data_IF_716947514056
#
_entry.id   IF_716947514056
#
_cell.length_a   1.000
_cell.length_b   1.000
_cell.length_c   1.000
_cell.angle_alpha   90.00
_cell.angle_beta   90.00
_cell.angle_gamma   90.00
#
_symmetry.space_group_name_H-M   'P 1'
#
loop_
_entity.id
_entity.type
_entity.pdbx_description
1 polymer ?
#
# COMPACT_ATOMS: atom_id res chain seq x y z
N UNK A 1 61.85 48.40 -53.48
CA UNK A 1 61.26 50.02 -53.02
C UNK A 1 59.59 49.74 -52.77
N UNK A 2 59.25 50.65 -51.92
CA UNK A 2 58.52 51.06 -51.32
C UNK A 2 57.09 50.12 -50.33
N UNK A 3 56.72 50.14 -49.24
CA UNK A 3 56.23 50.95 -48.53
C UNK A 3 54.39 51.10 -49.31
N UNK A 4 53.47 51.28 -48.46
CA UNK A 4 53.12 50.65 -46.98
C UNK A 4 51.46 50.62 -46.37
N UNK A 5 51.45 49.56 -45.18
CA UNK A 5 50.35 49.88 -44.09
C UNK A 5 48.42 50.30 -44.78
N UNK A 6 47.74 49.50 -43.82
CA UNK A 6 47.03 49.99 -42.93
C UNK A 6 46.36 48.99 -42.36
N UNK A 7 46.49 49.01 -40.85
CA UNK A 7 45.83 48.65 -39.57
C UNK A 7 45.01 47.33 -39.16
N UNK A 8 45.45 47.30 -37.79
CA UNK A 8 45.68 47.79 -36.47
C UNK A 8 45.86 46.36 -35.56
N UNK A 9 46.81 46.28 -34.38
CA UNK A 9 46.64 45.56 -33.51
C UNK A 9 45.63 45.44 -32.30
N UNK A 10 44.69 44.04 -32.47
CA UNK A 10 44.00 43.64 -31.17
C UNK A 10 44.37 42.44 -30.20
N UNK A 11 44.21 42.73 -29.12
CA UNK A 11 44.87 42.36 -28.04
C UNK A 11 44.77 40.70 -27.62
N UNK A 12 44.93 39.78 -27.57
CA UNK A 12 44.55 38.19 -27.20
C UNK A 12 44.79 37.88 -25.99
N UNK A 13 44.14 38.40 -25.02
CA UNK A 13 44.01 37.86 -23.74
C UNK A 13 43.59 36.62 -23.70
N UNK A 14 44.82 34.98 -23.64
CA UNK A 14 44.62 33.86 -23.51
C UNK A 14 44.40 33.46 -21.80
N UNK A 15 43.54 33.32 -21.70
CA UNK A 15 43.57 32.60 -20.05
C UNK A 15 43.55 31.70 -20.17
N UNK A 16 44.75 31.22 -19.26
CA UNK A 16 45.28 29.89 -18.95
C UNK A 16 44.69 29.50 -17.76
N UNK A 17 43.76 28.32 -18.73
CA UNK A 17 43.50 27.14 -17.45
C UNK A 17 43.68 26.07 -17.67
N UNK A 18 44.72 25.40 -16.60
CA UNK A 18 45.44 24.50 -16.48
C UNK A 18 44.70 23.46 -15.95
N UNK A 19 44.97 22.47 -16.39
CA UNK A 19 43.95 21.22 -16.39
C UNK A 19 45.32 19.87 -16.98
N UNK A 20 46.03 19.73 -16.14
CA UNK A 20 46.47 18.81 -16.05
C UNK A 20 46.01 17.38 -15.17
N UNK A 21 46.69 16.22 -15.45
CA UNK A 21 46.14 15.37 -14.54
C UNK A 21 46.32 15.03 -13.32
N UNK A 22 45.93 15.28 -12.11
CA UNK A 22 46.54 15.01 -10.75
C UNK A 22 45.75 14.06 -10.19
N UNK A 23 46.79 12.59 -9.89
CA UNK A 23 46.83 11.69 -9.16
C UNK A 23 45.94 11.47 -8.00
N UNK A 24 44.79 10.73 -7.79
CA UNK A 24 43.45 10.91 -7.01
C UNK A 24 44.21 9.75 -5.98
N UNK A 25 44.62 10.41 -4.47
CA UNK A 25 44.79 9.74 -3.74
C UNK A 25 43.87 9.00 -3.26
N UNK A 26 44.05 7.86 -2.30
CA UNK A 26 42.73 7.38 -1.74
C UNK A 26 42.95 7.68 -0.37
N UNK A 27 41.95 7.89 0.88
CA UNK A 27 41.84 8.38 2.20
C UNK A 27 41.51 9.48 2.31
N UNK A 28 39.86 10.05 2.54
CA UNK A 28 39.34 9.80 3.65
C UNK A 28 37.77 9.82 3.16
N UNK A 29 36.91 9.69 3.22
CA UNK A 29 35.50 9.49 3.07
C UNK A 29 34.92 10.08 4.98
N UNK A 30 34.74 11.11 5.43
CA UNK A 30 34.65 11.30 6.40
C UNK A 30 33.96 12.77 6.90
N UNK A 31 32.48 13.36 6.30
CA UNK A 31 31.99 13.26 7.19
C UNK A 31 30.27 13.17 7.35
N UNK A 32 30.17 11.70 7.59
CA UNK A 32 28.64 11.91 7.57
C UNK A 32 28.51 12.17 9.24
N UNK A 33 28.10 12.78 10.16
CA UNK A 33 28.30 12.97 11.39
C UNK A 33 27.16 11.37 12.14
N UNK A 34 28.57 10.83 12.88
CA UNK A 34 27.81 9.26 13.32
C UNK A 34 26.57 10.06 14.00
N UNK A 35 25.18 9.77 14.18
CA UNK A 35 23.57 9.65 14.79
C UNK A 35 24.17 9.82 16.47
N UNK A 36 23.32 10.64 16.99
CA UNK A 36 23.25 10.54 18.57
C UNK A 36 22.84 9.35 19.18
N UNK A 37 23.21 8.70 20.79
CA UNK A 37 23.06 7.67 21.03
C UNK A 37 21.65 7.82 21.48
N UNK A 38 20.62 9.08 21.42
CA UNK A 38 19.18 9.56 21.31
C UNK A 38 18.68 9.02 19.84
N UNK A 39 19.23 9.92 18.67
CA UNK A 39 18.85 9.69 17.26
C UNK A 39 19.09 7.94 17.12
N UNK A 40 19.75 7.17 17.44
CA UNK A 40 19.98 5.43 17.12
C UNK A 40 19.11 5.14 17.88
N UNK A 41 18.74 5.46 19.09
CA UNK A 41 17.75 4.95 19.74
C UNK A 41 15.99 5.51 18.74
N UNK A 42 15.78 6.41 18.40
CA UNK A 42 14.93 6.76 17.83
C UNK A 42 14.60 5.87 16.70
N UNK A 43 16.04 5.55 15.99
CA UNK A 43 15.95 5.52 14.68
C UNK A 43 15.39 3.73 15.03
N UNK A 44 15.92 3.19 15.83
CA UNK A 44 15.42 1.51 16.74
C UNK A 44 13.88 1.51 16.34
N UNK A 45 13.47 2.16 17.40
CA UNK A 45 11.98 1.99 17.76
C UNK A 45 11.34 2.62 16.83
N UNK A 46 11.33 3.54 15.53
CA UNK A 46 10.79 3.72 14.08
C UNK A 46 10.94 2.53 13.67
N UNK A 47 12.36 1.65 13.19
CA UNK A 47 12.17 0.77 12.49
C UNK A 47 11.64 -0.60 13.32
N UNK A 48 11.39 -0.60 14.45
CA UNK A 48 10.78 -1.99 15.29
C UNK A 48 9.50 -1.52 14.80
N UNK A 49 8.86 -0.16 14.82
CA UNK A 49 7.08 0.01 15.01
C UNK A 49 6.75 -0.29 13.31
N UNK A 50 7.52 0.30 12.32
CA UNK A 50 7.42 0.03 10.72
C UNK A 50 8.01 -1.79 10.73
N UNK A 51 8.31 -2.27 11.37
CA UNK A 51 8.49 -3.58 10.76
C UNK A 51 7.38 -4.23 11.59
N UNK A 52 6.58 -3.97 12.84
CA UNK A 52 5.60 -4.60 12.94
C UNK A 52 4.24 -4.45 12.40
N UNK A 53 4.13 -3.54 11.54
CA UNK A 53 3.16 -2.68 10.63
C UNK A 53 2.85 -3.40 9.32
N UNK A 54 4.31 -3.56 9.00
CA UNK A 54 4.61 -4.11 7.53
C UNK A 54 4.46 -5.96 7.80
N UNK A 55 4.43 -6.46 9.41
CA UNK A 55 3.70 -7.65 9.33
C UNK A 55 2.78 -7.95 9.33
N UNK A 56 1.76 -6.97 9.88
CA UNK A 56 0.59 -6.93 9.71
C UNK A 56 -0.17 -7.24 8.35
N UNK A 57 0.36 -6.93 7.22
CA UNK A 57 0.31 -6.93 5.85
C UNK A 57 0.43 -8.01 5.58
N UNK A 58 1.04 -9.36 5.84
CA UNK A 58 1.61 -10.29 5.13
C UNK A 58 0.47 -11.03 4.83
N UNK A 59 -0.44 -11.36 5.87
CA UNK A 59 -1.83 -11.96 5.55
C UNK A 59 -2.95 -11.63 4.19
N UNK A 60 -2.56 -10.50 4.41
CA UNK A 60 -3.54 -9.66 3.30
C UNK A 60 -2.86 -9.87 1.82
N UNK A 61 -1.12 -9.73 2.32
CA UNK A 61 -0.88 -9.68 0.92
C UNK A 61 -0.77 -11.01 0.30
N UNK A 62 -0.47 -12.05 1.27
CA UNK A 62 -0.82 -13.55 0.74
C UNK A 62 -2.41 -13.56 -0.19
N UNK A 63 -3.22 -13.08 0.42
CA UNK A 63 -4.33 -13.04 -0.27
C UNK A 63 -4.95 -12.62 -1.47
N UNK A 64 -4.23 -10.91 -1.47
CA UNK A 64 -4.37 -10.56 -2.82
C UNK A 64 -3.42 -11.09 -3.51
N UNK A 65 -2.37 -12.00 -3.79
CA UNK A 65 -1.15 -12.85 -4.45
C UNK A 65 -2.30 -13.95 -4.69
N UNK A 66 -2.72 -14.41 -4.32
CA UNK A 66 -3.82 -15.68 -4.67
C UNK A 66 -4.61 -14.81 -5.45
N UNK A 67 -5.45 -14.06 -4.92
CA UNK A 67 -6.43 -13.60 -5.76
C UNK A 67 -5.94 -12.61 -7.34
N UNK A 68 -5.38 -11.89 -6.97
CA UNK A 68 -4.46 -11.67 -8.77
C UNK A 68 -3.95 -12.79 -9.21
N UNK A 69 -3.29 -13.63 -8.97
CA UNK A 69 -3.04 -14.85 -9.51
C UNK A 69 -3.90 -15.68 -10.83
N UNK A 70 -5.13 -15.69 -9.89
CA UNK A 70 -6.34 -16.81 -10.16
C UNK A 70 -7.28 -15.67 -11.23
N UNK A 71 -7.05 -14.06 -10.87
CA UNK A 71 -8.00 -13.24 -11.78
C UNK A 71 -7.19 -12.96 -13.09
N UNK A 72 -5.75 -12.86 -13.32
CA UNK A 72 -4.88 -12.72 -14.29
C UNK A 72 -4.43 -13.86 -15.12
N UNK A 73 -4.72 -15.24 -14.72
CA UNK A 73 -4.54 -16.16 -14.74
C UNK A 73 -2.76 -16.65 -15.20
N UNK A 74 -2.12 -16.36 -13.66
CA UNK A 74 -0.96 -16.24 -13.40
C UNK A 74 -0.39 -16.43 -12.09
N UNK A 75 0.74 -17.85 -11.84
CA UNK A 75 0.97 -18.47 -10.40
C UNK A 75 2.10 -17.94 -10.13
N UNK A 76 2.73 -17.31 -10.10
CA UNK A 76 4.23 -16.70 -9.55
C UNK A 76 4.29 -15.55 -8.55
N UNK A 77 3.10 -14.92 -8.46
CA UNK A 77 2.94 -13.88 -7.21
C UNK A 77 2.82 -14.77 -5.59
N UNK A 78 3.51 -14.32 -4.51
CA UNK A 78 3.51 -14.64 -3.55
C UNK A 78 3.27 -13.63 -2.59
N UNK A 79 3.31 -14.02 -1.44
CA UNK A 79 3.18 -12.83 -0.11
C UNK A 79 4.60 -12.14 -0.05
N UNK A 80 5.66 -12.56 0.16
CA UNK A 80 6.80 -12.66 -0.55
C UNK A 80 7.63 -11.55 -1.35
N UNK A 81 7.05 -12.12 -2.46
CA UNK A 81 7.44 -10.97 -4.05
C UNK A 81 6.56 -10.36 -4.28
N UNK A 82 5.61 -10.21 -3.37
CA UNK A 82 3.93 -9.20 -3.77
C UNK A 82 4.51 -7.92 -4.40
N UNK A 83 5.27 -6.78 -3.17
CA UNK A 83 5.59 -5.81 -3.56
C UNK A 83 6.58 -5.55 -5.42
N UNK A 84 7.39 -6.85 -5.45
CA UNK A 84 8.43 -6.42 -6.20
C UNK A 84 8.03 -6.79 -7.71
N UNK A 85 6.78 -7.92 -7.51
CA UNK A 85 6.36 -8.03 -8.72
C UNK A 85 5.32 -7.02 -9.57
N UNK A 86 4.92 -6.51 -8.24
CA UNK A 86 3.95 -5.21 -8.92
C UNK A 86 4.62 -4.09 -8.77
N UNK A 87 5.47 -3.52 -8.83
CA UNK A 87 6.33 -2.33 -8.60
C UNK A 87 6.35 -1.48 -9.69
N UNK A 88 6.82 -2.39 -10.92
CA UNK A 88 6.71 -1.57 -12.12
C UNK A 88 5.04 -1.23 -13.17
N UNK A 89 3.98 -1.62 -12.28
CA UNK A 89 3.23 -1.47 -12.68
C UNK A 89 2.17 -2.38 -13.49
N UNK A 90 3.05 -3.21 -13.80
CA UNK A 90 2.60 -4.02 -15.57
C UNK A 90 1.39 -4.88 -14.90
N UNK A 91 1.78 -5.72 -13.89
CA UNK A 91 0.80 -6.49 -13.15
C UNK A 91 -0.43 -5.54 -12.89
N UNK A 92 -1.01 -5.03 -12.43
CA UNK A 92 -1.93 -4.13 -12.08
C UNK A 92 -2.34 -3.60 -12.80
N UNK A 93 -1.67 -3.09 -14.04
CA UNK A 93 -2.32 -2.77 -15.11
C UNK A 93 -3.39 -3.49 -16.02
N UNK A 94 -2.75 -5.33 -15.88
CA UNK A 94 -3.27 -6.12 -16.73
C UNK A 94 -4.57 -6.46 -15.69
N UNK A 95 -4.30 -6.52 -14.30
CA UNK A 95 -5.50 -6.92 -13.37
C UNK A 95 -6.83 -5.73 -13.96
N UNK A 96 -6.45 -4.74 -13.90
CA UNK A 96 -7.52 -3.86 -14.64
C UNK A 96 -8.42 -4.08 -15.92
N UNK A 97 -7.12 -4.36 -16.84
CA UNK A 97 -7.54 -4.44 -18.34
C UNK A 97 -8.93 -6.19 -17.83
N UNK A 98 -8.48 -7.00 -17.17
CA UNK A 98 -9.34 -7.97 -16.84
C UNK A 98 -10.57 -7.58 -16.30
N UNK A 99 -10.60 -6.81 -15.12
CA UNK A 99 -11.85 -6.35 -14.54
C UNK A 99 -12.79 -5.49 -15.33
N UNK A 100 -11.49 -4.65 -16.06
CA UNK A 100 -12.71 -4.09 -17.06
C UNK A 100 -13.34 -4.85 -18.19
N UNK A 101 -12.95 -5.80 -19.11
CA UNK A 101 -13.14 -7.02 -19.96
C UNK A 101 -14.77 -7.87 -18.81
N UNK A 102 -14.28 -8.22 -17.60
CA UNK A 102 -15.90 -8.46 -16.92
C UNK A 102 -16.41 -7.88 -16.89
N UNK A 103 -16.25 -6.34 -16.07
CA UNK A 103 -17.45 -5.38 -16.24
C UNK A 103 -18.33 -4.95 -17.41
N UNK A 104 -17.56 -5.18 -18.71
CA UNK A 104 -18.08 -4.56 -20.26
C UNK A 104 -18.74 -6.49 -20.17
N UNK A 105 -18.50 -7.55 -19.88
CA UNK A 105 -19.47 -8.46 -20.40
C UNK A 105 -20.62 -8.84 -19.49
N UNK A 106 -20.48 -8.22 -18.04
CA UNK A 106 -21.50 -8.53 -17.01
C UNK A 106 -22.63 -6.99 -17.60
N UNK A 107 -21.96 -6.20 -18.07
CA UNK A 107 -23.02 -4.32 -17.93
C UNK A 107 -24.08 -5.10 -19.21
N UNK A 108 -23.30 -5.72 -20.53
CA UNK A 108 -23.74 -6.16 -21.98
C UNK A 108 -24.87 -7.10 -21.64
N UNK A 109 -24.49 -7.98 -21.07
CA UNK A 109 -25.57 -9.22 -20.30
C UNK A 109 -26.43 -8.35 -19.06
N UNK A 110 -26.72 -6.94 -19.47
CA UNK A 110 -27.80 -6.88 -17.70
C UNK A 110 -27.79 -7.38 -16.94
N UNK A 111 -26.87 -7.88 -16.70
CA UNK A 111 -26.13 -8.05 -14.64
C UNK A 111 -26.35 -7.29 -13.82
N UNK A 112 -25.13 -6.16 -14.13
CA UNK A 112 -24.63 -4.69 -13.89
C UNK A 112 -25.63 -3.80 -14.25
N UNK A 113 -25.95 -2.84 -13.56
CA UNK A 113 -26.01 -1.64 -14.01
C UNK A 113 -25.13 -0.46 -13.51
N UNK A 114 -24.14 0.34 -14.66
CA UNK A 114 -23.41 1.02 -14.77
C UNK A 114 -22.60 1.44 -16.00
N UNK A 115 -21.76 2.21 -15.75
CA UNK A 115 -20.66 2.83 -16.71
C UNK A 115 -19.55 1.85 -16.32
N UNK A 116 -18.61 1.70 -17.69
CA UNK A 116 -17.78 0.39 -17.57
C UNK A 116 -16.24 1.09 -17.15
N UNK A 117 -16.04 0.53 -15.84
CA UNK A 117 -14.17 0.95 -15.76
C UNK A 117 -13.16 1.21 -16.96
N UNK A 118 -13.05 1.99 -17.30
CA UNK A 118 -11.81 2.28 -18.52
C UNK A 118 -10.43 2.44 -17.62
N UNK A 119 -9.64 1.61 -18.41
CA UNK A 119 -8.05 1.98 -17.98
C UNK A 119 -7.87 2.68 -19.33
N UNK A 120 -7.48 3.82 -19.27
CA UNK A 120 -7.18 5.03 -20.25
C UNK A 120 -5.30 4.95 -20.31
N UNK A 121 -5.19 5.26 -21.10
CA UNK A 121 -3.36 5.59 -21.34
C UNK A 121 -2.91 4.46 -21.92
N UNK A 122 -1.63 4.35 -22.26
CA UNK A 122 -0.91 2.83 -22.22
C UNK A 122 -0.09 2.66 -21.26
N UNK A 123 -0.65 0.91 -21.20
CA UNK A 123 0.46 0.80 -20.06
C UNK A 123 1.60 -0.06 -20.68
N UNK A 124 3.03 0.11 -19.86
CA UNK A 124 4.22 -0.63 -20.79
C UNK A 124 4.39 -1.69 -20.15
N UNK A 125 4.44 -2.11 -21.27
CA UNK A 125 4.53 -3.95 -20.58
C UNK A 125 5.76 -4.49 -20.33
N UNK A 126 7.24 -3.37 -20.83
CA UNK A 126 8.07 -3.49 -20.74
C UNK A 126 9.33 -2.63 -19.46
N UNK A 127 8.29 -1.87 -18.73
CA UNK A 127 8.79 -0.63 -17.96
C UNK A 127 9.65 -1.55 -16.73
N UNK A 128 10.99 -0.49 -17.07
CA UNK A 128 11.76 -0.55 -15.66
C UNK A 128 11.21 -0.46 -14.46
N UNK A 129 11.59 -1.18 -13.56
CA UNK A 129 11.33 -0.91 -12.19
C UNK A 129 11.62 0.79 -11.59
N UNK A 130 11.11 1.31 -10.69
CA UNK A 130 11.36 2.76 -10.36
C UNK A 130 11.54 3.52 -11.62
N UNK A 131 11.46 3.54 -12.59
CA UNK A 131 11.36 4.46 -13.32
C UNK A 131 10.56 5.68 -14.01
N UNK A 132 10.43 5.95 -14.66
CA UNK A 132 9.23 7.09 -15.31
C UNK A 132 7.84 6.24 -15.91
N UNK A 133 8.25 4.98 -16.49
CA UNK A 133 7.33 4.14 -16.99
C UNK A 133 6.38 3.52 -16.20
N UNK A 134 6.82 3.16 -15.39
CA UNK A 134 6.85 2.74 -14.19
C UNK A 134 5.67 3.33 -13.32
N UNK A 135 5.70 4.34 -13.18
CA UNK A 135 5.18 5.76 -12.66
C UNK A 135 3.71 5.93 -13.33
N UNK A 136 4.15 6.00 -14.82
CA UNK A 136 2.34 6.40 -15.55
C UNK A 136 2.25 4.84 -15.61
N UNK A 137 2.99 3.59 -15.56
CA UNK A 137 1.88 2.51 -15.46
C UNK A 137 0.83 2.54 -14.17
N UNK A 138 1.85 3.11 -13.09
CA UNK A 138 0.57 3.00 -11.55
C UNK A 138 -0.35 4.59 -11.63
N UNK A 139 -0.35 5.87 -12.14
CA UNK A 139 -1.48 6.62 -12.40
C UNK A 139 -2.53 5.90 -13.85
N UNK A 140 -1.96 5.04 -14.78
CA UNK A 140 -3.17 5.00 -15.32
C UNK A 140 -3.98 3.66 -14.36
N UNK A 141 -3.53 2.95 -13.44
CA UNK A 141 -4.12 1.94 -12.54
C UNK A 141 -4.91 2.59 -11.77
N UNK A 142 -4.49 3.95 -11.13
CA UNK A 142 -5.30 4.22 -9.83
C UNK A 142 -6.09 5.18 -10.69
N UNK A 143 -6.10 6.05 -11.47
CA UNK A 143 -7.50 6.57 -12.63
C UNK A 143 -8.33 5.62 -12.85
N UNK A 144 -7.54 4.17 -13.02
CA UNK A 144 -8.59 2.99 -13.36
C UNK A 144 -9.73 2.72 -11.92
N UNK A 145 -8.72 2.89 -10.93
CA UNK A 145 -9.47 2.32 -9.49
C UNK A 145 -10.89 3.40 -9.22
N UNK A 146 -10.34 4.85 -9.46
CA UNK A 146 -11.37 5.64 -8.83
C UNK A 146 -12.57 5.53 -10.01
N UNK A 147 -12.48 5.37 -11.46
CA UNK A 147 -13.54 4.68 -12.59
C UNK A 147 -14.08 3.55 -11.41
N UNK A 148 -12.99 2.95 -11.16
CA UNK A 148 -14.35 1.45 -10.63
C UNK A 148 -15.09 1.97 -9.68
N UNK A 149 -15.25 3.38 -9.04
CA UNK A 149 -15.50 3.54 -8.00
C UNK A 149 -14.69 3.52 -6.04
N UNK A 150 -13.59 3.33 -6.81
CA UNK A 150 -12.45 2.98 -4.99
C UNK A 150 -12.60 4.88 -4.71
N UNK A 151 -12.94 4.99 -3.00
CA UNK A 151 -12.72 6.25 -2.42
C UNK A 151 -11.26 6.67 -2.42
N UNK A 152 -11.36 7.79 -2.80
CA UNK A 152 -9.81 8.99 -3.10
C UNK A 152 -9.57 8.39 -2.07
N UNK A 153 -10.03 8.54 -0.24
CA UNK A 153 -9.22 8.04 0.87
C UNK A 153 -8.70 6.69 0.84
N UNK A 154 -8.71 5.73 -0.26
CA UNK A 154 -8.32 4.42 -0.04
C UNK A 154 -7.25 4.45 -1.79
N UNK A 155 -7.16 5.25 -2.21
CA UNK A 155 -6.13 5.46 -3.33
C UNK A 155 -4.63 5.43 -2.72
N UNK A 156 -3.70 4.91 -3.41
CA UNK A 156 -2.64 5.29 -3.30
C UNK A 156 -1.87 6.16 -4.62
N UNK A 157 -0.59 6.55 -3.75
CA UNK A 157 0.30 7.73 -4.82
C UNK A 157 1.04 6.81 -5.29
N UNK A 158 1.23 6.96 -6.86
CA UNK A 158 2.43 6.19 -7.95
C UNK A 158 3.65 5.80 -7.38
N UNK A 159 4.52 6.50 -5.93
CA UNK A 159 5.66 5.96 -5.21
C UNK A 159 5.33 4.96 -4.50
N UNK A 160 4.12 5.08 -3.85
CA UNK A 160 3.82 4.28 -2.67
C UNK A 160 4.09 2.79 -3.25
N UNK A 161 3.77 2.15 -4.53
CA UNK A 161 3.81 1.11 -5.34
C UNK A 161 5.40 1.16 -5.42
N UNK A 162 5.53 2.18 -6.35
CA UNK A 162 7.21 2.17 -7.18
C UNK A 162 7.86 2.28 -6.22
N UNK A 163 8.59 2.88 -5.21
CA UNK A 163 9.30 3.27 -4.40
C UNK A 163 9.07 1.98 -2.90
N UNK A 164 8.00 1.26 -2.79
CA UNK A 164 7.66 0.62 -1.55
C UNK A 164 7.34 1.67 -0.40
N UNK A 165 6.60 3.15 -0.79
CA UNK A 165 6.90 4.01 0.12
C UNK A 165 5.71 4.09 1.21
N UNK A 166 4.62 3.43 0.73
CA UNK A 166 3.32 3.07 1.64
C UNK A 166 2.22 2.01 1.62
N UNK A 167 3.25 0.81 1.61
CA UNK A 167 2.80 -0.69 1.21
C UNK A 167 1.12 -1.10 1.79
N UNK A 168 0.98 -0.46 2.96
CA UNK A 168 0.01 -0.29 3.65
C UNK A 168 -1.48 0.43 2.66
N UNK A 169 -1.27 1.35 2.26
CA UNK A 169 -2.05 2.44 1.20
C UNK A 169 -2.67 1.52 -0.30
N UNK A 170 -1.31 0.53 -0.72
CA UNK A 170 -1.31 0.10 -1.72
C UNK A 170 -2.42 -1.81 -1.24
N UNK A 171 -2.25 -2.20 -0.35
CA UNK A 171 -3.03 -2.84 0.12
C UNK A 171 -4.04 -2.80 0.51
N UNK A 172 -4.73 -1.44 1.44
CA UNK A 172 -5.93 -1.27 0.87
C UNK A 172 -6.61 -1.38 -0.11
N UNK A 173 -5.80 -0.26 -0.84
CA UNK A 173 -6.33 0.01 -2.23
C UNK A 173 -6.81 -1.06 -3.32
N UNK A 174 -5.92 -2.23 -3.15
CA UNK A 174 -6.12 -3.34 -3.95
C UNK A 174 -7.19 -4.27 -3.74
N UNK A 175 -7.36 -4.06 -1.96
CA UNK A 175 -8.67 -5.17 -1.23
C UNK A 175 -9.78 -4.44 -1.83
N UNK A 176 -10.17 -2.87 -1.75
CA UNK A 176 -11.32 -2.26 -2.35
C UNK A 176 -11.48 -2.58 -3.41
N UNK A 177 -10.26 -2.52 -4.49
CA UNK A 177 -10.55 -3.01 -6.02
C UNK A 177 -11.23 -4.32 -6.18
N UNK A 178 -10.66 -5.40 -5.85
CA UNK A 178 -10.91 -6.55 -5.16
C UNK A 178 -12.95 -6.72 -4.61
N UNK A 179 -13.11 -6.14 -3.88
CA UNK A 179 -14.51 -6.11 -3.32
C UNK A 179 -14.98 -5.57 -4.32
N UNK A 180 -14.75 -4.24 -4.86
CA UNK A 180 -15.50 -4.22 -6.17
C UNK A 180 -15.91 -4.71 -7.08
N UNK A 181 -14.86 -5.56 -7.93
CA UNK A 181 -14.91 -6.18 -8.63
C UNK A 181 -15.78 -7.60 -8.44
N UNK A 182 -15.99 -7.85 -7.75
CA UNK A 182 -17.18 -9.08 -6.96
C UNK A 182 -18.09 -8.70 -7.87
N UNK A 183 -18.40 -7.59 -8.34
CA UNK A 183 -20.22 -7.47 -8.58
C UNK A 183 -19.71 -7.96 -10.17
N UNK A 184 -18.49 -8.05 -10.57
CA UNK A 184 -18.73 -8.46 -12.41
C UNK A 184 -18.16 -9.95 -12.21
N UNK A 185 -18.31 -11.04 -11.35
CA UNK A 185 -18.67 -12.56 -11.29
C UNK A 185 -16.88 -12.46 -11.26
N UNK A 186 -15.94 -11.69 -10.41
CA UNK A 186 -14.83 -12.18 -9.89
C UNK A 186 -15.00 -12.38 -8.77
N UNK A 187 -14.46 -13.48 -8.52
CA UNK A 187 -14.34 -14.06 -7.01
C UNK A 187 -13.53 -13.12 -5.83
N UNK A 188 -13.84 -12.80 -4.67
CA UNK A 188 -12.68 -11.89 -4.05
C UNK A 188 -11.91 -12.77 -3.55
N UNK A 189 -10.90 -12.01 -2.74
CA UNK A 189 -10.27 -12.16 -1.82
C UNK A 189 -10.75 -13.13 -0.83
N UNK A 190 -10.39 -14.20 0.21
CA UNK A 190 -10.95 -15.04 1.21
C UNK A 190 -11.39 -14.22 2.60
N UNK A 191 -10.45 -13.00 2.72
CA UNK A 191 -10.85 -11.67 3.87
C UNK A 191 -11.76 -11.09 3.41
N UNK A 192 -12.46 -10.23 2.01
CA UNK A 192 -13.25 -10.26 1.75
C UNK A 192 -14.82 -11.03 1.45
N UNK A 193 -14.30 -11.92 1.41
CA UNK A 193 -15.55 -13.27 1.68
C UNK A 193 -15.83 -13.12 3.32
N UNK A 194 -15.08 -13.42 3.77
CA UNK A 194 -15.45 -13.38 5.32
C UNK A 194 -16.07 -12.38 5.89
N UNK A 195 -15.49 -11.19 4.98
CA UNK A 195 -16.21 -9.90 6.04
C UNK A 195 -17.57 -9.75 5.62
N UNK A 196 -17.80 -10.03 4.58
CA UNK A 196 -19.75 -9.97 3.99
C UNK A 196 -20.46 -11.21 4.96
N UNK A 197 -19.74 -12.33 5.14
CA UNK A 197 -20.25 -13.61 5.78
C UNK A 197 -20.89 -13.05 6.80
N UNK A 198 -19.41 -12.05 8.21
CA UNK A 198 -19.80 -11.55 9.33
C UNK A 198 -21.29 -10.54 9.39
N UNK A 199 -21.11 -9.75 8.25
CA UNK A 199 -21.36 -8.42 8.34
C UNK A 199 -23.34 -9.31 8.04
N UNK A 200 -23.25 -10.06 7.17
CA UNK A 200 -24.84 -10.75 6.73
C UNK A 200 -24.78 -11.64 7.92
N UNK A 201 -24.45 -11.97 8.56
CA UNK A 201 -24.81 -12.46 9.91
C UNK A 201 -25.28 -11.82 11.12
N UNK A 202 -24.34 -10.77 11.29
CA UNK A 202 -24.92 -9.85 12.35
C UNK A 202 -26.04 -8.70 11.83
N UNK A 203 -26.48 -8.46 10.34
CA UNK A 203 -27.40 -8.28 9.88
C UNK A 203 -29.08 -9.48 10.64
N UNK A 204 -28.78 -10.43 10.37
CA UNK A 204 -29.39 -11.47 10.40
C UNK A 204 -29.73 -11.30 12.28
N UNK A 205 -28.96 -11.85 12.61
CA UNK A 205 -29.17 -11.35 14.34
C UNK A 205 -29.84 -10.10 14.93
N UNK A 206 -29.36 -9.05 14.61
CA UNK A 206 -30.33 -7.78 14.45
C UNK A 206 -31.50 -7.86 13.97
N UNK A 207 -31.88 -8.28 12.70
CA UNK A 207 -33.28 -8.98 12.31
C UNK A 207 -34.07 -9.49 13.20
N UNK A 208 -33.17 -10.95 14.17
CA UNK A 208 -34.14 -11.60 15.06
C UNK A 208 -34.33 -11.00 16.23
N UNK A 209 -33.74 -9.96 16.57
CA UNK A 209 -33.79 -9.34 17.81
C UNK A 209 -34.94 -8.27 17.57
N UNK A 210 -34.90 -7.60 16.55
CA UNK A 210 -36.28 -7.04 16.57
C UNK A 210 -37.50 -7.37 15.89
N UNK A 211 -37.66 -8.72 15.27
CA UNK A 211 -38.75 -9.41 15.52
C UNK A 211 -39.51 -10.04 16.67
N UNK A 212 -38.30 -10.36 17.51
CA UNK A 212 -38.87 -10.99 18.71
C UNK A 212 -39.30 -9.63 20.18
N UNK A 213 -39.26 -8.54 19.60
CA UNK A 213 -39.99 -7.19 19.98
C UNK A 213 -39.44 -7.05 22.02
N UNK A 214 -37.90 -7.75 22.16
CA UNK A 214 -37.31 -7.45 22.93
C UNK A 214 -36.72 -6.01 23.15
N UNK A 215 -37.16 -5.14 23.83
CA UNK A 215 -36.89 -3.62 23.94
C UNK A 215 -35.46 -3.86 24.59
N UNK A 216 -34.25 -2.62 23.62
CA UNK A 216 -33.23 -2.53 24.32
C UNK A 216 -32.79 -2.07 25.60
N UNK A 217 -34.01 -1.81 26.27
CA UNK A 217 -33.24 -1.47 27.62
C UNK A 217 -33.37 -3.25 28.64
N UNK A 218 -33.71 -3.63 28.08
CA UNK A 218 -33.87 -4.89 28.81
C UNK A 218 -32.55 -6.10 28.92
N UNK A 219 -31.25 -5.24 28.43
CA UNK A 219 -30.26 -6.48 28.40
C UNK A 219 -29.04 -5.59 28.72
N UNK A 220 -29.43 -4.47 29.26
CA UNK A 220 -28.07 -3.52 29.89
C UNK A 220 -27.38 -4.33 31.40
N UNK A 221 -28.35 -5.29 31.95
CA UNK A 221 -27.42 -5.62 33.00
C UNK A 221 -26.86 -7.21 32.80
N UNK A 222 -26.78 -7.96 31.22
CA UNK A 222 -26.36 -8.86 31.60
C UNK A 222 -24.97 -9.38 30.46
N UNK A 223 -24.37 -8.12 30.28
CA UNK A 223 -23.19 -8.38 29.68
C UNK A 223 -22.03 -7.56 30.68
N UNK A 224 -22.24 -8.09 32.16
CA UNK A 224 -21.28 -7.97 33.19
C UNK A 224 -20.06 -8.65 33.10
N UNK A 225 -18.81 -8.37 32.48
CA UNK A 225 -18.07 -9.19 32.85
C UNK A 225 -17.73 -9.90 34.31
N UNK A 226 -17.55 -10.85 35.09
CA UNK A 226 -16.64 -11.17 36.22
C UNK A 226 -16.15 -10.59 36.37
N UNK A 227 -15.96 -8.79 37.49
CA UNK A 227 -15.11 -8.87 37.99
C UNK A 227 -14.06 -9.71 39.30
N UNK A 228 -12.42 -9.50 39.15
CA UNK A 228 -11.54 -10.65 39.67
C UNK A 228 -11.95 -10.64 41.17
N UNK A 229 -13.07 -11.51 42.09
CA UNK A 229 -13.07 -11.83 43.07
C UNK A 229 -12.18 -11.39 44.27
N UNK A 230 -12.55 -10.75 45.17
CA UNK A 230 -11.41 -10.28 45.95
C UNK A 230 -11.29 -11.36 47.25
N UNK A 231 -10.24 -12.02 47.28
CA UNK A 231 -9.89 -12.97 48.24
C UNK A 231 -10.40 -12.62 49.95
N UNK A 232 -11.36 -13.21 50.66
CA UNK A 232 -11.26 -12.20 52.05
C UNK A 232 -10.29 -13.11 52.79
N UNK A 233 -9.71 -12.16 53.64
CA UNK A 233 -8.43 -12.26 54.27
C UNK A 233 -9.15 -13.10 55.89
N UNK A 234 -7.87 -14.30 56.88
CA UNK A 234 -8.68 -15.29 57.38
C UNK A 234 -8.48 -14.33 58.39
N UNK A 235 -9.58 -14.47 59.64
CA UNK A 235 -9.49 -13.88 61.23
C UNK A 235 -8.69 -14.04 62.47
N UNK A 236 -7.68 -12.54 62.85
CA UNK A 236 -6.89 -12.93 63.68
C UNK A 236 -7.64 -13.26 64.97
N UNK A 237 -7.01 -14.15 65.58
CA UNK A 237 -7.26 -14.49 66.62
C UNK A 237 -6.89 -14.04 68.26
N UNK A 238 -7.83 -12.75 68.60
CA UNK A 238 -6.97 -12.61 69.75
C UNK A 238 -6.40 -13.46 70.73
N UNK A 239 -5.21 -13.31 71.21
CA UNK A 239 -4.63 -14.46 72.57
C UNK A 239 -4.22 -13.06 73.51
N UNK A 240 -5.36 -13.19 74.42
CA UNK A 240 -4.59 -12.28 75.78
C UNK A 240 -3.52 -13.42 76.65
N UNK A 241 -2.33 -13.07 77.29
CA UNK A 241 -1.62 -13.19 78.09
C UNK A 241 -0.25 -13.21 77.75
N UNK A 242 0.47 -12.58 78.31
CA UNK A 242 0.88 -12.39 80.10
C UNK A 242 1.42 -10.96 80.54
#
# INVERSE_FOLDING_TARGET
>A
MSYANRFPSSQHTRYRSSWGPSSVSVFNRADVPRPSPEEEEFEFYHERLHSAQSRQLIPLQEDLADWINKTINVDYITGDNFFDVLDNGVIVCRLARVIQEKARSAIEAGRVKGSIPVIRGRCWENAARRSFFSRDNMENFIQFCRRLGVHENLLFESDDLVLHGQPRNVVLCLLEVARLAARYSLEPPGLVQLEREIAAEQERDLHCLSDSGISHSSLSWQLQSPSPTATPRPPEKIKHSR
#
